data_IF_329105242895
#
_entry.id   IF_329105242895
#
_cell.length_a   1.000
_cell.length_b   1.000
_cell.length_c   1.000
_cell.angle_alpha   90.00
_cell.angle_beta   90.00
_cell.angle_gamma   90.00
#
_symmetry.space_group_name_H-M   'P 1'
#
loop_
_entity.id
_entity.type
_entity.pdbx_description
1 polymer ?
#
# COMPACT_ATOMS: atom_id res chain seq x y z
N UNK A 1 -9.21 -39.57 -25.02
CA UNK A 1 -8.60 -40.00 -25.40
C UNK A 1 -7.24 -38.87 -25.09
N UNK A 2 -5.95 -39.72 -24.48
CA UNK A 2 -5.15 -38.99 -23.91
C UNK A 2 -3.81 -37.98 -25.37
N UNK A 3 -4.06 -39.19 -26.52
CA UNK A 3 -3.49 -38.55 -27.81
C UNK A 3 -4.29 -37.12 -28.61
N UNK A 4 -5.37 -37.22 -28.16
CA UNK A 4 -6.43 -35.80 -28.85
C UNK A 4 -6.13 -34.95 -27.92
N UNK A 5 -5.70 -35.19 -26.16
CA UNK A 5 -5.73 -34.20 -25.30
C UNK A 5 -4.12 -33.49 -25.77
N UNK A 6 -3.25 -34.13 -26.14
CA UNK A 6 -2.22 -33.82 -26.80
C UNK A 6 -1.95 -33.09 -28.27
N UNK A 7 -2.68 -33.66 -28.74
CA UNK A 7 -2.94 -32.92 -30.14
C UNK A 7 -3.65 -31.21 -30.18
N UNK A 8 -4.35 -31.39 -29.46
CA UNK A 8 -5.01 -29.95 -28.55
C UNK A 8 -4.27 -29.02 -27.91
N UNK A 9 -3.60 -29.75 -27.11
CA UNK A 9 -2.58 -28.79 -26.72
C UNK A 9 -1.14 -28.17 -27.36
N UNK A 10 -0.75 -29.16 -28.58
CA UNK A 10 0.35 -28.26 -29.46
C UNK A 10 -0.36 -27.27 -30.11
N UNK A 11 -1.39 -27.68 -30.61
CA UNK A 11 -2.37 -26.78 -31.54
C UNK A 11 -2.89 -25.34 -30.97
N UNK A 12 -2.76 -25.41 -29.61
CA UNK A 12 -3.29 -24.14 -28.56
C UNK A 12 -1.48 -23.56 -28.31
N UNK A 13 -0.76 -24.50 -27.91
CA UNK A 13 0.54 -23.66 -27.79
C UNK A 13 0.97 -22.65 -28.87
N UNK A 14 0.93 -23.38 -30.34
CA UNK A 14 1.28 -22.75 -31.94
C UNK A 14 0.03 -21.37 -31.58
N UNK A 15 -0.68 -21.41 -30.77
CA UNK A 15 -1.68 -20.02 -31.28
C UNK A 15 -1.02 -19.07 -29.65
N UNK A 16 0.24 -19.46 -28.85
CA UNK A 16 0.41 -18.71 -28.14
C UNK A 16 -0.24 -18.57 -26.95
N UNK A 17 -1.11 -19.67 -26.46
CA UNK A 17 -2.25 -20.02 -25.06
C UNK A 17 -1.62 -20.76 -24.26
N UNK A 18 -1.42 -20.51 -22.95
CA UNK A 18 -0.19 -21.31 -22.05
C UNK A 18 -1.64 -22.08 -21.42
N UNK A 19 -2.13 -23.53 -21.93
CA UNK A 19 -3.10 -24.12 -22.05
C UNK A 19 -1.81 -25.40 -20.52
N UNK A 20 -2.80 -26.54 -19.81
CA UNK A 20 -2.10 -27.17 -19.18
C UNK A 20 -2.98 -28.55 -19.03
N UNK A 21 -2.16 -29.38 -19.36
CA UNK A 21 -3.00 -31.07 -19.40
C UNK A 21 -2.38 -31.18 -17.86
N UNK A 22 -3.95 -31.83 -17.45
CA UNK A 22 -4.30 -32.92 -16.26
C UNK A 22 -4.64 -34.07 -16.44
N UNK A 23 -4.73 -34.82 -15.53
CA UNK A 23 -5.39 -36.07 -15.43
C UNK A 23 -6.61 -35.48 -14.30
N UNK A 24 -7.63 -35.98 -14.61
CA UNK A 24 -8.87 -35.81 -13.34
C UNK A 24 -10.15 -36.90 -13.66
N UNK A 25 -10.35 -37.50 -12.97
CA UNK A 25 -11.48 -38.27 -12.19
C UNK A 25 -11.46 -39.57 -13.91
N UNK A 26 -10.12 -39.81 -13.87
CA UNK A 26 -9.43 -41.12 -15.12
C UNK A 26 -9.94 -40.34 -16.13
N UNK A 27 -9.77 -38.73 -16.49
CA UNK A 27 -10.08 -38.49 -18.01
C UNK A 27 -9.05 -36.70 -17.84
N UNK A 28 -8.62 -36.89 -19.24
CA UNK A 28 -7.39 -35.77 -19.44
C UNK A 28 -8.56 -34.74 -20.04
N UNK A 29 -7.86 -33.30 -19.24
CA UNK A 29 -8.28 -31.91 -19.33
C UNK A 29 -7.12 -31.43 -19.68
N UNK A 30 -7.24 -30.20 -20.82
CA UNK A 30 -6.99 -28.88 -20.55
C UNK A 30 -7.39 -27.86 -19.76
N UNK A 31 -6.67 -27.01 -19.27
CA UNK A 31 -7.13 -25.77 -18.88
C UNK A 31 -5.92 -24.85 -18.53
N UNK A 32 -6.78 -23.58 -18.45
CA UNK A 32 -5.56 -22.23 -18.16
C UNK A 32 -6.18 -21.51 -17.19
N UNK A 33 -5.67 -20.52 -16.12
CA UNK A 33 -5.72 -20.35 -15.26
C UNK A 33 -5.71 -18.74 -15.15
N UNK A 34 -4.68 -18.59 -16.19
CA UNK A 34 -4.58 -16.82 -16.57
C UNK A 34 -5.74 -16.63 -17.49
N UNK A 35 -6.19 -15.64 -16.80
CA UNK A 35 -7.21 -14.68 -17.54
C UNK A 35 -6.85 -13.86 -19.07
N UNK A 36 -5.59 -13.72 -19.20
CA UNK A 36 -4.96 -13.10 -20.26
C UNK A 36 -5.55 -14.66 -21.64
N UNK A 37 -5.05 -15.73 -21.05
CA UNK A 37 -5.19 -16.88 -22.09
C UNK A 37 -6.54 -17.14 -22.28
N UNK A 38 -7.55 -17.42 -21.15
CA UNK A 38 -9.09 -17.48 -21.65
C UNK A 38 -9.40 -16.35 -22.74
N UNK A 39 -9.16 -15.23 -21.92
CA UNK A 39 -9.63 -14.17 -22.54
C UNK A 39 -9.47 -14.01 -24.21
N UNK A 40 -7.87 -14.67 -24.45
CA UNK A 40 -7.90 -14.92 -25.58
C UNK A 40 -7.70 -15.98 -26.78
N UNK A 41 -8.04 -16.99 -25.88
CA UNK A 41 -9.22 -18.39 -26.74
C UNK A 41 -10.08 -18.12 -26.86
N UNK A 42 -11.23 -17.19 -26.00
CA UNK A 42 -12.46 -17.01 -26.43
C UNK A 42 -12.78 -16.13 -27.50
N UNK A 43 -11.21 -15.08 -27.66
CA UNK A 43 -11.09 -14.29 -28.86
C UNK A 43 -10.96 -15.50 -30.26
N UNK A 44 -10.09 -16.07 -30.09
CA UNK A 44 -9.92 -16.86 -31.27
C UNK A 44 -10.65 -17.95 -32.01
N UNK A 45 -11.90 -18.44 -30.64
CA UNK A 45 -12.82 -19.12 -31.28
C UNK A 45 -14.34 -17.95 -31.77
N UNK A 46 -14.08 -16.77 -31.78
CA UNK A 46 -14.81 -15.56 -32.48
C UNK A 46 -15.92 -15.53 -31.69
N UNK A 47 -15.88 -16.07 -30.75
CA UNK A 47 -17.28 -15.68 -29.35
C UNK A 47 -16.82 -14.10 -28.98
N UNK A 48 -17.34 -13.29 -29.98
CA UNK A 48 -17.08 -12.09 -29.78
C UNK A 48 -17.89 -11.21 -28.70
N UNK A 49 -19.05 -11.57 -27.97
CA UNK A 49 -19.82 -10.96 -26.66
C UNK A 49 -19.41 -11.75 -26.05
N UNK A 50 -18.74 -12.81 -26.29
CA UNK A 50 -18.69 -13.33 -24.50
C UNK A 50 -17.00 -12.24 -24.75
N UNK A 51 -15.99 -12.60 -25.44
CA UNK A 51 -14.83 -11.57 -25.45
C UNK A 51 -14.98 -10.23 -25.03
N UNK A 52 -15.98 -9.35 -25.35
CA UNK A 52 -16.39 -7.91 -24.93
C UNK A 52 -16.89 -8.62 -23.42
N UNK A 53 -17.53 -9.09 -22.66
CA UNK A 53 -18.00 -8.86 -21.62
C UNK A 53 -16.92 -9.79 -20.63
N UNK A 54 -15.92 -10.25 -20.98
CA UNK A 54 -14.59 -10.67 -19.91
C UNK A 54 -13.58 -9.47 -20.39
N UNK A 55 -13.40 -8.49 -21.38
CA UNK A 55 -12.68 -7.35 -21.18
C UNK A 55 -13.20 -6.52 -20.42
N UNK A 56 -14.43 -6.22 -20.39
CA UNK A 56 -14.80 -5.31 -19.32
C UNK A 56 -14.65 -5.59 -17.97
N UNK A 57 -15.07 -7.04 -17.57
CA UNK A 57 -14.62 -7.47 -16.55
C UNK A 57 -13.31 -7.56 -15.72
N UNK A 58 -12.05 -7.96 -16.21
CA UNK A 58 -11.02 -7.13 -16.60
C UNK A 58 -10.27 -5.85 -16.30
N UNK A 59 -11.24 -5.14 -16.91
CA UNK A 59 -10.96 -3.73 -16.80
C UNK A 59 -11.32 -3.18 -16.02
N UNK A 60 -12.87 -3.42 -15.50
CA UNK A 60 -13.48 -3.05 -14.23
C UNK A 60 -12.42 -4.03 -12.78
N UNK A 61 -12.10 -4.97 -12.91
CA UNK A 61 -10.64 -5.40 -11.77
C UNK A 61 -9.78 -5.05 -12.14
N UNK A 62 -9.04 -4.37 -13.00
CA UNK A 62 -7.69 -4.05 -12.62
C UNK A 62 -7.89 -2.92 -12.32
N UNK A 63 -9.09 -1.63 -12.13
CA UNK A 63 -9.45 -0.21 -11.70
C UNK A 63 -9.50 -0.74 -10.23
N UNK A 64 -10.52 -1.78 -9.75
CA UNK A 64 -10.60 -2.34 -8.60
C UNK A 64 -9.09 -2.51 -7.68
N UNK A 65 -8.25 -3.34 -7.87
CA UNK A 65 -7.18 -3.72 -7.78
C UNK A 65 -6.42 -2.68 -7.38
N UNK A 66 -6.11 -1.44 -8.86
CA UNK A 66 -5.67 -0.43 -8.62
C UNK A 66 -5.87 0.53 -7.03
N UNK A 67 -7.17 0.66 -6.94
CA UNK A 67 -7.75 1.48 -6.00
C UNK A 67 -8.20 0.78 -4.55
N UNK A 68 -7.63 -0.81 -4.67
CA UNK A 68 -7.49 -1.23 -3.10
C UNK A 68 -6.20 -1.01 -2.91
N UNK A 69 -5.05 -1.06 -3.25
CA UNK A 69 -3.61 -0.97 -3.11
C UNK A 69 -3.26 0.42 -2.76
N UNK A 70 -4.00 1.16 -3.37
CA UNK A 70 -3.97 2.64 -3.00
C UNK A 70 -4.24 3.55 -1.69
N UNK A 71 -5.66 2.82 -1.68
CA UNK A 71 -6.57 2.77 -0.31
C UNK A 71 -5.64 2.20 0.96
N UNK A 72 -5.10 0.66 0.32
CA UNK A 72 -4.80 0.16 1.60
C UNK A 72 -2.94 1.04 2.25
N UNK A 73 -2.50 1.19 0.60
CA UNK A 73 -0.82 2.18 1.26
C UNK A 73 -1.88 3.61 1.64
N UNK A 74 -2.41 4.07 1.87
CA UNK A 74 -3.31 5.60 2.03
C UNK A 74 -3.13 5.45 3.68
N UNK A 75 -4.35 3.73 3.93
CA UNK A 75 -4.70 3.64 5.54
C UNK A 75 -3.21 3.43 6.57
N UNK A 76 -2.45 2.57 5.56
CA UNK A 76 -1.06 2.45 6.27
C UNK A 76 -0.26 3.40 6.48
N UNK A 77 -0.89 4.36 5.86
CA UNK A 77 0.29 5.52 6.14
C UNK A 77 -0.03 6.37 7.29
N UNK A 78 -1.59 6.61 7.08
CA UNK A 78 -2.01 7.07 7.88
C UNK A 78 -2.26 6.72 9.59
N UNK A 79 -2.26 5.28 9.62
CA UNK A 79 -2.46 4.62 10.98
C UNK A 79 -0.59 4.38 11.42
N UNK A 80 0.67 4.22 10.79
CA UNK A 80 1.50 4.64 11.07
C UNK A 80 1.93 6.29 11.29
N UNK A 81 1.43 7.41 11.08
CA UNK A 81 1.39 8.39 11.01
C UNK A 81 0.69 8.88 12.49
N UNK A 82 -0.62 8.25 12.76
CA UNK A 82 -1.56 8.38 13.87
C UNK A 82 -0.46 7.75 14.99
N UNK A 83 0.09 6.45 15.05
CA UNK A 83 0.63 6.01 15.68
C UNK A 83 2.35 6.74 16.35
N UNK A 84 2.52 6.98 15.28
CA UNK A 84 3.81 8.23 15.60
C UNK A 84 3.34 9.42 16.74
N UNK A 85 2.65 10.03 15.95
CA UNK A 85 1.70 10.94 16.83
C UNK A 85 1.48 11.01 18.21
N UNK A 86 0.81 9.51 18.06
CA UNK A 86 0.46 9.21 19.75
C UNK A 86 1.64 8.65 20.44
N UNK A 87 2.25 8.36 20.26
CA UNK A 87 3.71 7.94 20.95
C UNK A 87 4.81 8.79 21.41
N UNK A 88 4.51 10.18 20.30
CA UNK A 88 5.75 11.51 20.39
C UNK A 88 5.00 12.33 21.47
N UNK A 89 3.94 11.89 21.35
CA UNK A 89 2.80 13.09 22.89
C UNK A 89 2.95 12.61 24.13
N UNK A 90 2.56 11.04 24.12
CA UNK A 90 3.40 10.05 25.33
C UNK A 90 4.90 11.11 25.86
N UNK A 91 5.72 10.99 24.77
CA UNK A 91 7.44 10.85 25.46
C UNK A 91 7.06 12.36 25.59
N UNK A 92 6.58 13.47 25.06
CA UNK A 92 7.02 14.93 25.28
C UNK A 92 5.82 15.13 26.49
N UNK A 93 5.27 14.47 27.25
CA UNK A 93 4.02 14.80 28.52
C UNK A 93 5.20 14.31 29.44
N UNK A 94 6.46 13.53 29.22
CA UNK A 94 7.56 13.09 30.27
C UNK A 94 8.94 13.69 30.68
N UNK A 95 8.72 15.25 30.16
CA UNK A 95 10.16 15.95 29.99
C UNK A 95 9.38 17.07 30.27
N UNK A 96 10.08 17.93 31.17
CA UNK A 96 10.38 19.01 31.24
C UNK A 96 10.85 20.04 29.85
N UNK A 97 9.48 20.35 29.31
CA UNK A 97 9.15 21.12 28.10
C UNK A 97 10.08 22.47 28.40
N UNK A 98 10.07 23.05 28.96
CA UNK A 98 10.92 24.47 29.46
C UNK A 98 12.54 24.34 29.06
N UNK A 99 12.93 23.00 29.48
CA UNK A 99 14.42 22.90 29.01
C UNK A 99 14.51 23.14 27.60
N UNK A 100 13.84 22.83 26.68
CA UNK A 100 13.53 22.71 25.42
C UNK A 100 14.40 24.15 24.52
N UNK A 101 15.20 24.69 23.98
CA UNK A 101 15.38 25.81 22.76
C UNK A 101 14.34 25.88 22.30
N UNK A 102 14.08 27.68 22.75
CA UNK A 102 12.57 27.92 21.89
C UNK A 102 12.07 27.42 20.92
N UNK A 103 12.92 26.83 19.53
CA UNK A 103 12.05 26.77 18.00
C UNK A 103 11.83 24.84 18.10
N UNK A 104 12.31 24.37 19.95
CA UNK A 104 11.60 23.08 19.83
C UNK A 104 10.48 23.03 21.05
N UNK A 105 10.77 24.11 21.59
CA UNK A 105 9.03 24.24 22.76
C UNK A 105 8.11 24.14 21.99
N UNK A 106 8.57 25.04 21.16
CA UNK A 106 6.92 25.49 20.05
C UNK A 106 6.77 24.54 19.85
N UNK A 107 7.23 24.07 19.11
CA UNK A 107 6.69 22.48 17.95
C UNK A 107 6.12 21.68 19.62
N UNK A 108 6.78 21.33 20.22
CA UNK A 108 6.74 20.52 21.10
C UNK A 108 5.27 20.52 21.85
N UNK A 109 4.63 21.95 22.63
CA UNK A 109 3.56 22.31 22.68
C UNK A 109 2.41 22.41 22.03
N UNK A 110 3.22 22.77 20.60
CA UNK A 110 1.51 22.61 19.36
C UNK A 110 1.38 21.20 19.29
N UNK A 111 2.68 20.46 19.33
CA UNK A 111 1.92 18.26 19.40
C UNK A 111 1.35 18.26 20.39
N UNK A 112 1.38 18.42 21.32
CA UNK A 112 0.63 18.30 22.63
C UNK A 112 -0.82 19.04 22.20
N UNK A 113 -0.95 20.26 21.77
CA UNK A 113 -2.37 20.85 21.78
C UNK A 113 -2.80 20.47 20.40
N UNK A 114 -2.36 19.77 19.53
CA UNK A 114 -2.59 19.11 18.46
C UNK A 114 -2.41 18.17 18.06
N UNK A 115 -2.71 16.84 19.00
CA UNK A 115 -2.39 15.72 18.60
C UNK A 115 -2.70 14.88 17.08
N UNK A 116 -3.90 15.63 16.59
CA UNK A 116 -4.21 15.35 15.46
C UNK A 116 -3.99 15.36 14.13
N UNK A 117 -3.17 16.83 14.77
CA UNK A 117 -2.60 17.52 13.35
C UNK A 117 -1.26 16.93 12.51
N UNK A 118 -1.42 17.08 11.25
CA UNK A 118 -0.91 16.60 10.71
C UNK A 118 0.99 17.60 10.76
N UNK A 119 1.77 16.94 10.57
CA UNK A 119 3.25 17.96 10.43
C UNK A 119 2.85 18.83 9.47
N UNK A 120 2.56 19.07 8.60
CA UNK A 120 2.34 19.96 8.24
C UNK A 120 1.43 21.04 8.37
N UNK A 121 0.29 20.51 9.03
CA UNK A 121 -0.76 21.67 9.87
C UNK A 121 0.33 22.40 10.90
N UNK A 122 1.06 21.33 11.75
CA UNK A 122 1.66 21.78 12.49
C UNK A 122 2.91 22.99 12.42
N UNK A 123 3.32 22.54 11.38
CA UNK A 123 4.49 23.74 10.29
C UNK A 123 3.44 24.79 10.06
N UNK A 124 2.21 25.53 10.06
CA UNK A 124 1.40 26.41 9.67
C UNK A 124 1.20 26.88 11.01
N UNK A 125 1.14 26.37 12.17
CA UNK A 125 0.59 26.98 13.10
C UNK A 125 2.27 27.85 14.28
N UNK A 126 3.51 26.88 13.85
CA UNK A 126 4.79 27.67 14.10
C UNK A 126 4.69 29.33 13.84
N UNK A 127 5.40 29.70 14.64
CA UNK A 127 5.99 31.37 14.16
C UNK A 127 6.98 31.75 13.74
N UNK A 128 7.98 31.91 12.46
CA UNK A 128 7.61 31.73 11.22
C UNK A 128 6.45 30.42 10.89
N UNK A 129 6.14 30.61 10.14
CA UNK A 129 5.38 29.14 9.49
C UNK A 129 6.40 28.77 9.31
N UNK A 130 6.51 27.29 9.53
CA UNK A 130 7.90 26.09 8.68
C UNK A 130 7.12 25.08 7.41
N UNK A 131 7.88 24.49 6.91
CA UNK A 131 7.71 23.55 6.11
C UNK A 131 7.15 22.24 7.26
N UNK A 132 6.62 21.00 6.12
CA UNK A 132 6.47 19.75 6.82
C UNK A 132 7.69 19.61 7.26
N UNK A 133 9.01 19.47 6.49
CA UNK A 133 9.93 18.78 6.68
C UNK A 133 10.80 19.53 7.65
N UNK A 134 10.54 20.81 7.81
CA UNK A 134 11.49 21.63 9.09
C UNK A 134 10.44 21.11 10.32
N UNK A 135 9.27 20.78 10.22
CA UNK A 135 8.89 20.86 11.59
C UNK A 135 8.74 18.78 12.02
N UNK A 136 9.20 18.25 11.26
CA UNK A 136 9.92 17.15 11.17
C UNK A 136 11.14 16.70 11.71
N UNK A 137 11.87 17.40 11.11
CA UNK A 137 13.18 17.69 11.90
C UNK A 137 13.19 18.21 13.23
N UNK A 138 12.70 19.13 13.30
CA UNK A 138 12.29 19.81 14.58
C UNK A 138 11.89 18.82 15.92
N UNK A 139 10.73 17.74 15.27
CA UNK A 139 10.37 16.74 16.61
C UNK A 139 11.06 15.55 16.45
N UNK A 140 11.62 15.15 15.40
CA UNK A 140 13.22 13.99 15.18
C UNK A 140 13.90 14.41 16.22
N UNK A 141 14.62 15.60 16.39
CA UNK A 141 15.24 16.43 17.27
C UNK A 141 15.26 16.21 19.02
N UNK A 142 13.92 16.47 19.46
CA UNK A 142 13.35 16.53 20.00
C UNK A 142 13.04 14.89 20.79
N UNK A 143 12.65 13.92 19.86
CA UNK A 143 12.87 12.42 20.18
C UNK A 143 14.22 12.05 20.66
N UNK A 144 15.16 12.26 19.67
CA UNK A 144 16.70 11.82 19.98
C UNK A 144 17.20 12.06 21.43
N UNK A 145 16.85 13.60 21.95
CA UNK A 145 16.92 14.20 23.10
C UNK A 145 16.78 13.85 24.23
N UNK A 146 14.75 12.97 23.69
CA UNK A 146 14.19 12.50 25.26
C UNK A 146 15.14 10.81 25.39
N UNK A 147 15.31 10.34 24.35
CA UNK A 147 16.21 9.08 24.33
C UNK A 147 17.23 9.36 24.93
N UNK A 148 18.39 10.45 24.89
CA UNK A 148 19.74 10.41 25.45
C UNK A 148 19.14 10.85 26.95
N UNK A 149 18.48 11.12 27.39
CA UNK A 149 18.42 11.77 28.51
C UNK A 149 17.62 10.62 29.07
N UNK A 150 16.60 9.28 28.76
CA UNK A 150 16.20 7.77 29.32
C UNK A 150 17.12 7.02 29.60
N UNK A 151 18.60 6.93 28.64
CA UNK A 151 19.34 5.88 28.76
C UNK A 151 20.53 6.65 29.73
N UNK A 152 20.42 7.70 30.67
CA UNK A 152 21.50 8.51 31.53
C UNK A 152 20.55 8.14 32.90
N UNK A 153 19.14 7.19 32.95
CA UNK A 153 18.21 7.05 34.11
C UNK A 153 18.15 5.92 34.58
N UNK A 154 18.68 4.61 33.61
CA UNK A 154 18.82 3.51 33.89
C UNK A 154 19.74 2.34 34.17
#
# INVERSE_FOLDING_TARGET
SEKICDEALEFLQKQNLDFKKRLYRNKFILYSKNINTITSFVHSIGATRTYLILEKLVAEKATFNELTRWVNCETSNLERTVAYSMRLREKLQKIDLETLPPKLFEIALLRIKHPLASLKELGKLCRPPISKGEAHRRLKTIEKMVESKSLHIK
#
